data_IF_576824355783
#
_entry.id   IF_576824355783
#
_cell.length_a   1.000
_cell.length_b   1.000
_cell.length_c   1.000
_cell.angle_alpha   90.00
_cell.angle_beta   90.00
_cell.angle_gamma   90.00
#
_symmetry.space_group_name_H-M   'P 1'
#
loop_
_entity.id
_entity.type
_entity.pdbx_description
1 polymer ?
#
# COMPACT_ATOMS: atom_id res chain seq x y z
N UNK A 1 32.45 -21.73 -43.80
CA UNK A 1 32.07 -20.85 -43.06
C UNK A 1 31.41 -19.47 -43.32
N UNK A 2 30.73 -19.16 -44.60
CA UNK A 2 29.96 -18.43 -44.76
C UNK A 2 28.49 -18.36 -44.50
N UNK A 3 27.77 -19.77 -44.67
CA UNK A 3 26.84 -20.13 -44.04
C UNK A 3 26.00 -20.08 -42.66
N UNK A 4 27.72 -20.46 -41.95
CA UNK A 4 26.72 -20.06 -40.49
C UNK A 4 26.98 -19.01 -39.82
N UNK A 5 28.06 -17.95 -40.32
CA UNK A 5 27.63 -16.88 -39.88
C UNK A 5 26.42 -15.76 -40.17
N UNK A 6 25.72 -15.92 -41.60
CA UNK A 6 24.21 -15.67 -41.73
C UNK A 6 23.08 -16.53 -41.03
N UNK A 7 23.75 -17.71 -40.58
CA UNK A 7 21.93 -18.51 -39.27
C UNK A 7 22.08 -17.89 -38.51
N UNK A 8 23.72 -17.76 -37.65
CA UNK A 8 23.91 -17.17 -36.41
C UNK A 8 22.70 -15.51 -36.54
N UNK A 9 23.24 -14.36 -37.82
CA UNK A 9 22.66 -13.22 -37.78
C UNK A 9 21.66 -13.41 -37.55
N UNK A 10 20.91 -14.17 -38.47
CA UNK A 10 19.43 -14.64 -38.38
C UNK A 10 18.43 -14.68 -37.22
N UNK A 11 19.24 -15.95 -36.16
CA UNK A 11 18.81 -15.96 -34.74
C UNK A 11 18.99 -15.06 -34.13
N UNK A 12 19.70 -14.20 -34.37
CA UNK A 12 19.77 -12.79 -33.75
C UNK A 12 19.39 -11.53 -33.59
N UNK A 13 18.97 -11.44 -35.01
CA UNK A 13 17.51 -10.49 -35.87
C UNK A 13 16.17 -11.06 -35.15
N UNK A 14 15.70 -12.44 -35.22
CA UNK A 14 14.95 -12.76 -34.52
C UNK A 14 14.02 -12.74 -33.44
N UNK A 15 15.48 -12.84 -32.42
CA UNK A 15 15.29 -12.45 -30.59
C UNK A 15 14.86 -11.09 -30.68
N UNK A 16 15.73 -10.15 -31.18
CA UNK A 16 16.03 -8.99 -31.52
C UNK A 16 14.17 -8.06 -31.49
N UNK A 17 13.51 -8.78 -32.19
CA UNK A 17 12.29 -8.81 -33.03
C UNK A 17 10.75 -9.16 -31.47
N UNK A 18 11.45 -10.42 -30.66
CA UNK A 18 10.54 -10.86 -29.42
C UNK A 18 10.95 -10.12 -28.62
N UNK A 19 10.35 -9.04 -28.87
CA UNK A 19 9.94 -7.78 -27.94
C UNK A 19 8.76 -8.66 -27.65
N UNK A 20 8.41 -9.28 -26.13
CA UNK A 20 7.36 -9.17 -25.59
C UNK A 20 6.61 -8.24 -25.89
N UNK A 21 5.09 -8.05 -26.74
CA UNK A 21 4.25 -7.07 -26.65
C UNK A 21 4.00 -7.08 -25.67
N UNK A 22 4.53 -6.16 -24.69
CA UNK A 22 3.62 -5.72 -23.48
C UNK A 22 2.52 -4.86 -23.83
N UNK A 23 1.38 -5.52 -23.54
CA UNK A 23 -0.09 -5.22 -23.94
C UNK A 23 -0.33 -4.04 -22.91
N UNK A 24 0.06 -2.67 -24.31
CA UNK A 24 0.37 -1.63 -23.25
C UNK A 24 -0.89 -1.14 -23.63
N UNK A 25 -2.18 -1.65 -23.62
CA UNK A 25 -3.37 -1.21 -23.37
C UNK A 25 -3.14 -0.54 -21.60
N UNK A 26 -2.84 0.39 -21.52
CA UNK A 26 -2.44 0.97 -20.11
C UNK A 26 -4.05 1.24 -19.97
N UNK A 27 -4.68 0.80 -18.82
CA UNK A 27 -6.22 1.48 -18.24
C UNK A 27 -6.13 2.69 -18.38
N UNK A 28 -7.45 3.05 -18.69
CA UNK A 28 -7.58 4.54 -18.63
C UNK A 28 -9.16 4.46 -18.03
N UNK A 29 -9.47 5.99 -17.54
CA UNK A 29 -10.57 6.08 -17.24
C UNK A 29 -11.03 7.00 -18.46
N UNK A 30 -13.20 6.05 -18.77
CA UNK A 30 -13.64 6.33 -19.78
C UNK A 30 -13.90 7.97 -19.57
N UNK A 31 -14.18 8.68 -18.69
CA UNK A 31 -14.77 9.76 -18.66
C UNK A 31 -13.44 10.81 -18.04
N UNK A 32 -13.55 11.86 -18.79
CA UNK A 32 -12.37 12.68 -18.57
C UNK A 32 -12.44 13.35 -17.44
N UNK A 33 -13.29 13.22 -17.02
CA UNK A 33 -13.99 14.44 -15.23
C UNK A 33 -13.60 13.46 -14.49
N UNK A 34 -14.00 11.91 -14.68
CA UNK A 34 -13.57 10.90 -13.06
C UNK A 34 -12.29 11.05 -12.92
N UNK A 35 -12.07 10.61 -11.81
CA UNK A 35 -10.84 10.00 -10.91
C UNK A 35 -10.93 8.85 -10.37
N UNK A 36 -9.97 8.19 -9.68
CA UNK A 36 -9.76 7.07 -9.09
C UNK A 36 -9.61 7.23 -7.42
N UNK A 37 -10.19 6.70 -6.42
CA UNK A 37 -9.45 6.34 -5.01
C UNK A 37 -9.52 5.16 -4.87
N UNK A 38 -7.90 4.62 -5.08
CA UNK A 38 -7.83 3.24 -4.62
C UNK A 38 -7.62 2.53 -3.16
N UNK A 39 -8.96 1.86 -3.19
CA UNK A 39 -9.13 1.02 -1.77
C UNK A 39 -8.89 -0.06 -1.34
N UNK A 40 -7.69 -0.41 -0.62
CA UNK A 40 -6.58 -1.69 -0.23
C UNK A 40 -7.37 -2.42 1.15
N UNK A 41 -8.12 -3.47 0.75
CA UNK A 41 -8.54 -4.01 2.12
C UNK A 41 -7.59 -4.60 3.17
N UNK A 42 -7.60 -5.03 4.11
CA UNK A 42 -7.12 -5.40 5.22
C UNK A 42 -5.72 -6.55 4.62
N UNK A 43 -4.72 -6.62 4.53
CA UNK A 43 -3.48 -6.82 4.13
C UNK A 43 -3.22 -8.16 5.02
N UNK A 44 -3.42 -8.24 5.93
CA UNK A 44 -2.76 -8.88 7.30
C UNK A 44 -2.47 -10.81 6.34
N UNK A 45 -3.46 -11.23 5.69
CA UNK A 45 -3.27 -12.19 5.19
C UNK A 45 -2.33 -12.43 3.83
N UNK A 46 -2.05 -11.57 3.62
CA UNK A 46 -1.02 -11.64 2.53
C UNK A 46 0.42 -11.36 3.48
N UNK A 47 0.47 -10.60 4.52
CA UNK A 47 1.53 -10.47 4.86
C UNK A 47 2.50 -11.52 5.86
N UNK A 48 1.56 -12.41 6.14
CA UNK A 48 1.68 -13.21 7.38
C UNK A 48 2.48 -14.24 6.68
N UNK A 49 2.42 -14.63 5.63
CA UNK A 49 3.31 -15.42 4.97
C UNK A 49 3.95 -15.40 3.91
N UNK A 50 5.00 -15.75 4.03
CA UNK A 50 6.25 -15.04 2.62
C UNK A 50 5.86 -15.24 1.68
N UNK A 51 5.09 -16.02 1.67
CA UNK A 51 4.80 -16.79 0.36
C UNK A 51 3.67 -16.12 -0.49
N UNK A 52 2.69 -15.93 0.10
CA UNK A 52 1.74 -14.73 0.04
C UNK A 52 2.15 -12.84 -0.05
N UNK A 53 3.26 -12.10 0.05
CA UNK A 53 3.81 -11.30 0.19
C UNK A 53 4.16 -10.45 -1.53
N UNK A 54 4.14 -11.67 -1.95
CA UNK A 54 4.49 -11.19 -4.16
C UNK A 54 2.67 -10.67 -4.07
N UNK A 55 1.93 -11.24 -3.83
CA UNK A 55 0.39 -10.40 -4.48
C UNK A 55 0.20 -9.01 -3.65
N UNK A 56 0.62 -9.11 -2.19
CA UNK A 56 0.43 -7.34 -1.75
C UNK A 56 1.35 -6.56 -2.37
N UNK A 57 2.70 -6.36 -2.78
CA UNK A 57 3.45 -6.06 -3.80
C UNK A 57 3.27 -5.79 -4.58
N UNK A 58 2.36 -6.77 -5.28
CA UNK A 58 1.70 -6.42 -7.11
C UNK A 58 0.63 -5.39 -7.02
N UNK A 59 -0.68 -5.26 -5.86
CA UNK A 59 -0.98 -4.35 -5.48
C UNK A 59 -0.87 -3.30 -5.40
N UNK A 60 0.40 -2.40 -4.30
CA UNK A 60 1.00 -1.61 -4.48
C UNK A 60 1.86 -1.11 -5.95
N UNK A 61 2.37 -2.04 -6.38
CA UNK A 61 3.15 -1.49 -7.37
C UNK A 61 1.83 -1.58 -8.96
N UNK A 62 0.93 -2.29 -8.75
CA UNK A 62 0.02 -2.11 -9.79
C UNK A 62 -0.52 -0.68 -9.55
N UNK A 63 -0.70 -0.10 -8.26
CA UNK A 63 -0.97 1.13 -7.81
C UNK A 63 -0.61 2.35 -8.58
N UNK A 64 1.04 2.05 -7.50
CA UNK A 64 1.86 3.21 -8.26
C UNK A 64 2.14 3.45 -9.96
N UNK A 65 2.22 2.33 -10.77
CA UNK A 65 1.83 2.21 -12.50
C UNK A 65 0.73 3.01 -13.11
N UNK A 66 -0.17 2.73 -12.32
CA UNK A 66 -1.61 3.32 -12.49
C UNK A 66 -2.03 4.89 -11.99
N UNK A 67 -0.90 5.48 -11.01
CA UNK A 67 -1.47 6.51 -10.77
C UNK A 67 -1.98 7.38 -11.77
N UNK A 68 -0.93 7.96 -12.81
CA UNK A 68 -1.57 8.65 -14.29
C UNK A 68 -2.94 8.22 -14.67
N UNK A 69 -2.70 7.01 -15.34
CA UNK A 69 -3.68 6.52 -16.13
C UNK A 69 -4.89 6.39 -15.73
N UNK A 70 -5.04 5.96 -14.35
CA UNK A 70 -6.25 6.22 -13.68
C UNK A 70 -6.66 7.35 -13.16
N UNK A 71 -6.06 8.60 -12.86
CA UNK A 71 -5.62 9.45 -12.37
C UNK A 71 -6.65 9.33 -10.87
N UNK A 72 -5.59 8.35 -10.00
CA UNK A 72 -5.35 8.54 -8.71
C UNK A 72 -5.36 9.62 -8.12
N UNK A 73 -6.44 10.20 -6.69
CA UNK A 73 -6.34 11.12 -6.04
C UNK A 73 -5.46 10.64 -4.70
N UNK A 74 -6.00 9.57 -4.45
CA UNK A 74 -5.63 9.26 -3.19
C UNK A 74 -6.23 7.50 -2.86
N UNK A 75 -5.34 6.52 -1.96
CA UNK A 75 -5.17 5.22 -1.51
C UNK A 75 -5.51 5.21 -0.28
N UNK A 76 -6.44 4.72 0.33
CA UNK A 76 -7.00 3.78 1.51
C UNK A 76 -6.79 2.91 1.37
N UNK A 77 -6.50 2.02 2.94
CA UNK A 77 -6.52 1.26 3.83
C UNK A 77 -7.40 1.07 4.78
N UNK A 78 -8.15 -0.05 5.06
CA UNK A 78 -8.96 -0.25 5.79
C UNK A 78 -8.50 -1.13 7.43
N UNK A 79 -7.00 -0.62 7.06
CA UNK A 79 -6.53 -1.72 8.45
C UNK A 79 -6.36 -3.23 8.41
N UNK A 80 -5.91 -3.28 9.53
CA UNK A 80 -5.10 -5.12 9.96
C UNK A 80 -4.01 -5.05 8.70
N UNK A 81 -3.04 -4.00 8.84
CA UNK A 81 -2.24 -4.26 8.18
C UNK A 81 -0.86 -5.31 8.81
N UNK A 82 -1.21 -5.97 9.94
CA UNK A 82 -0.79 -7.07 10.37
C UNK A 82 -1.84 -8.05 10.37
N UNK A 83 -1.13 -9.44 11.00
CA UNK A 83 -2.09 -10.19 11.53
C UNK A 83 -1.66 -10.45 13.19
N UNK A 84 -0.49 -10.06 13.23
CA UNK A 84 -0.19 -9.99 14.94
C UNK A 84 0.95 -8.89 15.24
N UNK A 85 0.71 -7.76 15.84
CA UNK A 85 1.50 -6.45 16.08
C UNK A 85 2.35 -6.72 17.25
N UNK A 86 2.84 -7.67 17.95
CA UNK A 86 3.66 -8.04 18.67
C UNK A 86 4.28 -9.22 18.81
N UNK A 87 3.63 -10.47 17.60
CA UNK A 87 4.36 -11.58 18.22
C UNK A 87 5.30 -12.10 17.52
N UNK A 88 6.43 -12.61 18.77
CA UNK A 88 7.69 -12.77 17.86
C UNK A 88 7.34 -14.32 17.56
N UNK A 89 6.93 -15.12 17.74
CA UNK A 89 6.92 -16.62 17.16
C UNK A 89 5.50 -16.90 16.89
N UNK A 90 5.45 -16.76 15.55
CA UNK A 90 3.94 -17.19 15.67
C UNK A 90 3.83 -18.76 15.32
N UNK A 91 2.73 -19.25 16.14
CA UNK A 91 1.93 -20.85 16.26
C UNK A 91 1.84 -20.79 14.86
N UNK A 92 3.14 -21.52 14.23
CA UNK A 92 2.54 -21.68 12.56
C UNK A 92 1.46 -23.38 12.63
N UNK A 93 0.14 -23.40 11.45
CA UNK A 93 0.76 -22.79 10.25
C UNK A 93 -0.50 -21.70 10.63
N UNK A 94 -1.21 -21.25 11.86
CA UNK A 94 -2.57 -20.74 11.70
C UNK A 94 -2.36 -19.42 11.69
N UNK A 95 -0.93 -18.18 12.35
CA UNK A 95 -0.85 -17.30 12.26
C UNK A 95 0.22 -16.98 11.13
N UNK A 96 0.98 -17.61 10.72
CA UNK A 96 1.43 -17.12 9.39
C UNK A 96 2.91 -17.91 9.73
N UNK A 97 3.70 -17.72 8.91
CA UNK A 97 4.96 -18.30 9.32
C UNK A 97 6.60 -16.60 9.88
N UNK A 98 5.93 -15.67 9.67
CA UNK A 98 6.26 -14.35 9.58
C UNK A 98 6.18 -13.70 11.51
N UNK A 99 7.03 -13.69 12.00
CA UNK A 99 6.83 -12.85 12.70
C UNK A 99 6.29 -11.44 12.79
N UNK A 100 5.91 -10.50 13.58
CA UNK A 100 5.03 -9.33 13.67
C UNK A 100 6.23 -8.31 13.09
N UNK A 101 7.69 -8.29 13.40
CA UNK A 101 8.38 -7.00 12.94
C UNK A 101 8.96 -7.61 11.97
N UNK A 102 8.96 -8.71 11.04
CA UNK A 102 9.05 -8.95 9.41
C UNK A 102 7.39 -8.85 8.66
N UNK A 103 6.05 -8.59 9.45
CA UNK A 103 5.12 -8.38 8.67
C UNK A 103 5.13 -6.81 8.95
N UNK A 104 5.38 -6.39 9.84
CA UNK A 104 5.20 -4.57 9.84
C UNK A 104 6.65 -4.22 8.54
N UNK A 105 7.52 -5.04 8.70
CA UNK A 105 8.52 -4.47 7.63
C UNK A 105 8.07 -4.75 6.53
N UNK A 106 7.70 -5.42 6.27
CA UNK A 106 7.15 -5.74 4.37
C UNK A 106 5.75 -4.83 4.49
N UNK A 107 5.06 -4.71 5.08
CA UNK A 107 3.97 -3.96 4.76
C UNK A 107 4.19 -2.49 4.41
N UNK A 108 5.24 -2.04 5.30
CA UNK A 108 5.73 -0.40 5.46
C UNK A 108 6.56 -0.17 4.09
N UNK A 109 7.26 -1.80 3.49
CA UNK A 109 7.78 -1.46 2.34
C UNK A 109 6.88 -1.33 1.62
N UNK A 110 6.18 -2.06 1.27
CA UNK A 110 5.05 -2.40 -0.10
C UNK A 110 4.10 -1.24 -0.18
N UNK A 111 3.92 -0.29 0.60
CA UNK A 111 3.09 1.34 0.68
C UNK A 111 4.80 2.21 0.42
N UNK A 112 5.60 1.53 0.89
CA UNK A 112 6.83 2.99 0.04
C UNK A 112 6.85 2.50 -1.41
N UNK A 113 6.24 2.03 -2.04
CA UNK A 113 6.02 2.54 -3.25
C UNK A 113 5.25 3.72 -3.61
N UNK A 114 4.39 4.29 -2.94
CA UNK A 114 3.17 5.26 -3.22
C UNK A 114 3.83 6.17 -2.50
N UNK A 115 5.05 6.63 -1.64
CA UNK A 115 5.78 7.23 -0.92
C UNK A 115 5.64 8.54 -1.89
N UNK A 116 5.32 9.48 -2.13
CA UNK A 116 5.73 10.47 -2.64
C UNK A 116 5.27 10.95 -4.12
N UNK A 117 4.35 10.18 -4.47
CA UNK A 117 3.48 9.35 -5.65
C UNK A 117 2.13 9.80 -5.84
N UNK A 118 1.51 9.66 -4.35
CA UNK A 118 0.10 9.63 -4.11
C UNK A 118 0.22 9.92 -2.81
N UNK A 119 -1.20 10.68 -2.52
CA UNK A 119 -1.23 10.32 -0.92
C UNK A 119 -2.36 9.19 -0.18
N UNK A 120 -1.83 9.15 0.81
CA UNK A 120 -2.72 8.03 0.95
C UNK A 120 -3.03 7.95 2.32
N UNK A 121 -4.41 7.36 3.10
CA UNK A 121 -4.70 7.54 4.46
C UNK A 121 -4.91 5.85 5.02
N UNK A 122 -4.43 5.38 5.88
CA UNK A 122 -4.75 4.22 6.64
C UNK A 122 -5.30 4.10 7.83
N UNK A 123 -6.13 3.52 7.99
CA UNK A 123 -7.12 3.12 9.18
C UNK A 123 -6.47 1.97 9.82
N UNK A 124 -6.03 2.37 11.30
CA UNK A 124 -6.06 0.88 11.79
C UNK A 124 -7.02 -0.44 12.22
N UNK A 125 -6.75 -1.69 12.20
CA UNK A 125 -7.73 -2.37 12.14
C UNK A 125 -7.47 -3.32 13.60
N UNK A 126 -7.98 -4.65 14.27
CA UNK A 126 -7.97 -5.22 15.61
C UNK A 126 -6.64 -5.76 15.49
N UNK A 127 -6.34 -6.09 14.45
CA UNK A 127 -5.05 -6.66 14.36
C UNK A 127 -3.64 -5.67 14.73
N UNK A 128 -3.78 -4.70 14.45
CA UNK A 128 -3.01 -4.27 14.39
C UNK A 128 -2.54 -3.62 15.82
N UNK A 129 -3.31 -4.14 16.91
CA UNK A 129 -2.81 -3.72 18.13
C UNK A 129 -2.69 -4.88 19.18
N UNK A 130 -1.89 -4.56 20.33
CA UNK A 130 -1.95 -5.80 21.65
C UNK A 130 -0.63 -6.49 20.79
N UNK A 131 -0.93 -7.87 21.25
CA UNK A 131 -0.08 -8.91 21.20
C UNK A 131 -0.30 -9.38 20.01
N UNK A 132 -1.46 -9.69 19.79
CA UNK A 132 -1.73 -10.83 18.69
C UNK A 132 -3.08 -9.86 18.35
N UNK A 133 -4.29 -9.63 19.01
CA UNK A 133 -5.18 -9.03 18.40
C UNK A 133 -5.98 -7.82 19.76
N UNK A 134 -5.90 -6.69 19.13
CA UNK A 134 -6.31 -5.67 20.64
C UNK A 134 -6.42 -6.27 22.54
N UNK A 135 -5.09 -6.91 22.70
CA UNK A 135 -5.29 -7.45 24.20
C UNK A 135 -5.24 -6.41 24.74
N UNK A 136 -4.86 -4.58 23.99
CA UNK A 136 -4.38 -3.62 24.74
C UNK A 136 -4.28 -2.61 23.64
N UNK A 137 -4.10 -1.43 23.80
CA UNK A 137 -3.92 -0.26 22.87
C UNK A 137 -2.98 0.09 22.30
N UNK A 138 -2.05 -0.76 22.42
CA UNK A 138 -0.44 -0.96 22.23
C UNK A 138 -0.45 -1.02 20.52
N UNK A 139 0.38 -0.01 19.66
CA UNK A 139 0.27 0.17 18.58
C UNK A 139 2.10 0.10 17.98
N UNK A 140 2.62 -0.29 17.08
CA UNK A 140 3.93 -0.32 16.11
C UNK A 140 3.58 0.56 15.15
N UNK A 141 2.29 0.86 14.42
CA UNK A 141 2.19 1.23 13.51
C UNK A 141 2.79 2.82 13.26
N UNK A 142 3.34 3.91 14.43
CA UNK A 142 3.68 5.06 14.66
C UNK A 142 5.36 4.82 13.77
N UNK A 143 5.79 3.71 14.06
CA UNK A 143 7.11 3.00 13.89
C UNK A 143 7.34 3.01 12.69
N UNK A 144 6.32 2.45 12.02
CA UNK A 144 6.28 2.23 10.12
C UNK A 144 6.04 3.53 9.64
N UNK A 145 4.93 3.75 9.81
CA UNK A 145 4.54 4.62 9.17
C UNK A 145 4.30 6.30 10.17
N UNK A 146 5.27 7.04 9.96
CA UNK A 146 5.60 8.26 11.02
C UNK A 146 5.23 9.35 10.09
N UNK A 147 4.89 10.25 10.30
CA UNK A 147 3.93 11.56 10.07
C UNK A 147 4.52 12.34 9.03
N UNK A 148 5.89 12.21 8.49
CA UNK A 148 6.76 12.71 7.79
C UNK A 148 7.18 11.87 6.60
N UNK A 149 6.87 10.70 6.66
CA UNK A 149 6.65 10.04 5.62
C UNK A 149 6.79 10.22 4.16
N UNK A 150 5.47 10.60 3.54
CA UNK A 150 4.51 10.77 2.83
C UNK A 150 5.24 12.54 2.46
N UNK A 151 6.00 12.74 1.76
CA UNK A 151 5.70 14.81 2.08
C UNK A 151 4.25 15.03 1.15
N UNK A 152 3.72 14.43 0.43
CA UNK A 152 2.32 14.51 0.19
C UNK A 152 1.17 14.86 1.84
N UNK A 153 1.20 14.28 2.70
CA UNK A 153 0.63 14.19 3.72
C UNK A 153 0.67 15.85 3.76
N UNK A 154 1.87 16.95 4.14
CA UNK A 154 1.81 18.14 4.21
C UNK A 154 0.69 19.07 3.58
N UNK A 155 0.57 18.82 2.42
CA UNK A 155 -0.30 19.51 1.80
C UNK A 155 -2.27 18.83 2.08
N UNK A 156 -2.11 17.74 2.30
CA UNK A 156 -3.43 16.66 2.12
C UNK A 156 -4.02 16.34 3.46
N UNK A 157 -3.21 16.11 4.69
CA UNK A 157 -3.83 15.93 5.67
C UNK A 157 -4.31 17.54 6.28
N UNK A 158 -5.46 17.60 7.08
CA UNK A 158 -6.35 18.82 7.28
C UNK A 158 -6.47 18.91 8.50
N UNK A 159 -6.24 17.63 9.26
CA UNK A 159 -6.85 17.81 10.44
C UNK A 159 -5.71 16.06 11.45
N UNK A 160 -5.22 16.26 12.22
CA UNK A 160 -5.03 14.78 12.88
C UNK A 160 -4.69 15.30 14.41
N UNK A 161 -5.46 14.07 15.14
CA UNK A 161 -5.22 13.90 16.81
C UNK A 161 -4.12 12.86 17.16
N UNK A 162 -3.47 12.73 18.19
CA UNK A 162 -2.90 11.61 18.74
C UNK A 162 -3.95 10.83 18.64
N UNK A 163 -3.31 9.12 19.24
CA UNK A 163 -3.65 7.79 19.02
C UNK A 163 -4.34 7.90 20.72
N UNK A 164 -4.73 7.33 20.78
CA UNK A 164 -5.60 6.76 22.45
C UNK A 164 -4.03 6.77 23.22
N UNK A 165 -2.62 6.12 22.84
CA UNK A 165 -1.72 6.21 24.31
C UNK A 165 -0.80 7.68 23.87
N UNK A 166 -2.07 8.76 23.08
CA UNK A 166 -0.82 10.34 23.60
C UNK A 166 0.39 10.46 22.17
N UNK A 167 -0.08 9.37 21.04
CA UNK A 167 1.60 9.67 20.23
C UNK A 167 0.99 10.37 18.83
N UNK A 168 1.45 11.46 18.39
CA UNK A 168 1.20 12.00 17.40
C UNK A 168 1.49 10.55 16.14
N UNK A 169 0.42 10.71 15.50
CA UNK A 169 0.35 9.42 14.19
C UNK A 169 -1.08 10.00 13.49
N UNK A 170 -0.76 9.36 12.15
CA UNK A 170 -2.07 9.60 11.39
C UNK A 170 -3.23 8.25 11.83
N UNK A 171 -3.04 7.98 12.70
CA UNK A 171 -4.41 6.45 13.06
C UNK A 171 -5.86 7.66 13.14
N UNK A 172 -5.63 9.23 13.43
CA UNK A 172 -6.78 9.52 13.33
C UNK A 172 -6.48 10.91 13.03
N UNK A 173 -6.93 10.96 11.02
CA UNK A 173 -6.18 11.81 10.23
C UNK A 173 -7.85 12.23 9.26
N UNK A 174 -7.70 13.48 9.24
CA UNK A 174 -8.86 14.02 7.71
C UNK A 174 -7.72 14.10 6.82
N UNK A 175 -8.18 13.49 5.66
CA UNK A 175 -7.43 14.26 4.40
C UNK A 175 -8.39 14.79 3.64
N UNK A 176 -7.81 16.03 3.10
CA UNK A 176 -8.53 16.32 1.82
C UNK A 176 -7.96 16.18 0.71
N UNK A 177 -8.94 15.95 -0.63
CA UNK A 177 -8.21 15.39 -1.78
C UNK A 177 -9.47 16.71 -2.91
N UNK A 178 -8.79 17.38 -3.59
CA UNK A 178 -9.49 18.73 -4.64
C UNK A 178 -9.38 18.14 -6.26
N UNK A 179 -10.61 18.23 -6.50
CA UNK A 179 -10.46 17.64 -7.60
C UNK A 179 -11.73 19.24 -8.47
N UNK A 180 -11.15 19.46 -9.46
CA UNK A 180 -11.59 20.50 -10.54
C UNK A 180 -13.02 20.22 -10.64
N UNK A 181 -13.33 18.65 -10.99
CA UNK A 181 -15.10 18.78 -11.28
C UNK A 181 -16.01 18.81 -9.84
N UNK A 182 -15.00 17.66 -9.28
CA UNK A 182 -16.22 17.20 -8.18
C UNK A 182 -15.84 17.91 -6.47
N UNK A 183 -15.18 19.06 -6.99
CA UNK A 183 -14.73 19.70 -5.88
C UNK A 183 -13.55 18.83 -4.46
N UNK A 184 -13.81 19.31 -3.57
CA UNK A 184 -13.34 19.10 -1.78
C UNK A 184 -14.18 18.30 -1.57
N UNK A 185 -13.34 16.75 -1.29
CA UNK A 185 -13.52 15.59 -0.57
C UNK A 185 -12.59 15.59 0.30
N UNK A 186 -13.12 15.03 1.52
CA UNK A 186 -13.12 14.88 2.98
C UNK A 186 -12.88 13.08 3.00
N UNK A 187 -11.78 12.71 3.85
CA UNK A 187 -11.94 11.54 3.67
C UNK A 187 -11.23 11.50 5.29
N UNK A 188 -11.76 10.54 6.24
CA UNK A 188 -11.63 10.39 7.77
C UNK A 188 -11.34 8.96 8.18
N UNK A 189 -9.86 8.89 8.34
CA UNK A 189 -9.38 7.62 9.18
C UNK A 189 -9.66 7.78 10.54
N UNK A 190 -10.00 6.67 11.48
CA UNK A 190 -10.24 6.80 12.62
C UNK A 190 -9.54 5.53 13.44
N UNK A 191 -8.55 5.51 14.65
CA UNK A 191 -8.12 4.08 15.29
C UNK A 191 -8.91 3.29 15.16
N UNK A 192 -8.50 2.03 15.80
CA UNK A 192 -9.36 1.15 16.01
C UNK A 192 -9.97 1.32 17.42
N UNK A 193 -11.17 1.14 17.86
CA UNK A 193 -11.64 1.39 18.75
C UNK A 193 -11.42 2.50 19.90
N UNK A 194 -11.72 3.75 19.12
CA UNK A 194 -10.93 5.02 19.04
C UNK A 194 -12.22 5.39 20.94
N UNK A 195 -11.65 6.37 21.46
CA UNK A 195 -12.12 6.88 22.55
C UNK A 195 -12.61 7.76 22.38
N UNK A 196 -13.85 7.29 23.55
CA UNK A 196 -14.85 8.61 23.57
C UNK A 196 -14.77 10.26 23.96
#
# INVERSE_FOLDING_TARGET
>A
MKNRIILCLGCLLAFLQLRAQVNTNQQHLCNPNSFSIVLLGDPQNYVKYDYNQPVFELMTAWTAHHIDSLRVKAVLCTGDLVDQNECILPPFPRFGNLTSREQWTFVSRAFGRLDNKVPYLISTGNHDYGYTRSENSMTRFPEYFPIERNSLWRKTIVAATNNRNGLPTLENAAMEITDEHWGRILIIAVEFAPRD
#
